data_IF_802192745403
#
_entry.id   IF_802192745403
#
_cell.length_a   1.000
_cell.length_b   1.000
_cell.length_c   1.000
_cell.angle_alpha   90.00
_cell.angle_beta   90.00
_cell.angle_gamma   90.00
#
_symmetry.space_group_name_H-M   'P 1'
#
loop_
_entity.id
_entity.type
_entity.pdbx_description
1 polymer ?
#
# COMPACT_ATOMS: atom_id res chain seq x y z
N UNK A 1 1.72 -57.24 38.84
CA UNK A 1 1.10 -56.96 39.36
C UNK A 1 1.50 -56.13 40.35
N UNK A 2 1.50 -54.52 40.58
CA UNK A 2 1.45 -53.58 41.95
C UNK A 2 1.07 -52.59 41.37
N UNK A 3 -0.04 -51.66 41.61
CA UNK A 3 -0.55 -50.37 41.17
C UNK A 3 0.10 -49.93 42.93
N UNK A 4 0.71 -48.14 41.59
CA UNK A 4 1.21 -47.36 42.51
C UNK A 4 0.57 -46.10 42.25
N UNK A 5 -0.25 -45.93 42.97
CA UNK A 5 -0.94 -44.37 43.04
C UNK A 5 -0.28 -43.54 43.32
N UNK A 6 0.07 -42.26 42.84
CA UNK A 6 0.60 -40.99 43.17
C UNK A 6 -0.37 -39.94 42.94
N UNK A 7 -0.79 -39.71 44.07
CA UNK A 7 -1.89 -38.22 44.28
C UNK A 7 -1.05 -36.93 44.18
N UNK A 8 -1.37 -36.33 43.29
CA UNK A 8 -0.83 -34.60 43.42
C UNK A 8 -1.96 -33.38 43.62
N UNK A 9 -0.98 -33.17 44.46
CA UNK A 9 -1.86 -32.06 45.63
C UNK A 9 -2.26 -30.74 44.59
N UNK A 10 -3.12 -30.27 45.16
CA UNK A 10 -4.03 -28.68 44.32
C UNK A 10 -2.72 -28.03 45.38
N UNK A 11 -1.85 -26.82 45.21
CA UNK A 11 -1.78 -25.77 45.60
C UNK A 11 -2.16 -24.31 45.41
N UNK A 12 -3.39 -23.68 46.09
CA UNK A 12 -3.67 -22.23 45.67
C UNK A 12 -3.02 -21.46 45.97
N UNK A 13 -2.57 -20.51 45.46
CA UNK A 13 -1.68 -19.54 46.30
C UNK A 13 -2.69 -17.82 45.54
N UNK A 14 -3.37 -17.65 46.15
CA UNK A 14 -4.46 -16.06 47.05
C UNK A 14 -3.06 -15.01 47.31
N UNK A 15 -3.24 -14.10 46.85
CA UNK A 15 -2.72 -13.08 46.94
C UNK A 15 -1.73 -12.07 46.02
N UNK A 16 -1.85 -10.77 45.94
CA UNK A 16 -2.81 -9.66 46.20
C UNK A 16 -2.50 -8.24 45.42
N UNK A 17 -2.97 -7.37 45.59
CA UNK A 17 -2.89 -6.41 44.80
C UNK A 17 -1.77 -4.97 45.01
N UNK A 18 -1.23 -4.98 44.01
CA UNK A 18 -0.67 -3.89 43.95
C UNK A 18 -1.10 -3.16 41.95
N UNK A 19 -1.08 -1.78 41.74
CA UNK A 19 -0.78 -0.71 42.46
C UNK A 19 -1.55 0.50 42.11
N UNK A 20 -1.97 1.26 42.87
CA UNK A 20 -2.48 2.76 41.87
C UNK A 20 -1.71 3.83 41.39
N UNK A 21 -1.93 3.90 40.48
CA UNK A 21 -1.46 4.38 39.91
C UNK A 21 -1.98 5.36 39.76
N UNK A 22 -1.67 6.95 40.11
CA UNK A 22 -1.99 7.84 40.92
C UNK A 22 -2.17 8.88 39.50
N UNK A 23 -3.77 9.07 39.04
CA UNK A 23 -3.82 10.36 37.72
C UNK A 23 -3.10 11.72 38.04
N UNK A 24 -1.67 11.70 37.61
CA UNK A 24 -1.69 13.10 37.01
C UNK A 24 -2.33 13.54 36.37
N UNK A 25 -3.13 14.87 36.37
CA UNK A 25 -3.25 15.79 35.33
C UNK A 25 -2.29 16.49 34.92
N UNK A 26 -1.68 16.76 34.31
CA UNK A 26 -1.80 18.43 33.05
C UNK A 26 -1.06 18.10 31.61
N UNK A 27 -1.89 19.02 30.90
CA UNK A 27 -1.60 19.47 30.02
C UNK A 27 -0.96 18.72 28.49
N UNK A 28 -1.47 18.24 27.46
CA UNK A 28 -1.32 19.39 26.38
C UNK A 28 -2.33 19.03 25.31
N UNK A 29 -3.05 19.96 25.05
CA UNK A 29 -3.65 20.01 23.24
C UNK A 29 -4.19 18.80 22.36
N UNK A 30 -5.53 18.68 22.94
CA UNK A 30 -6.61 18.26 22.39
C UNK A 30 -6.31 17.78 20.69
N UNK A 31 -5.84 16.43 19.90
CA UNK A 31 -6.35 15.96 18.84
C UNK A 31 -6.88 15.26 19.26
N UNK A 32 -8.69 15.37 18.91
CA UNK A 32 -9.25 13.86 18.45
C UNK A 32 -8.71 13.02 17.99
N UNK A 33 -8.81 11.28 18.36
CA UNK A 33 -8.30 10.40 17.77
C UNK A 33 -9.30 10.54 16.86
N UNK A 34 -8.35 10.25 15.44
CA UNK A 34 -9.29 10.25 13.95
C UNK A 34 -9.56 8.64 14.09
N UNK A 35 -11.48 9.05 14.08
CA UNK A 35 -11.77 7.38 14.02
C UNK A 35 -11.91 7.26 12.21
N UNK A 36 -11.41 6.04 12.02
CA UNK A 36 -10.58 5.58 10.63
C UNK A 36 -11.67 5.69 9.45
N UNK A 37 -13.20 6.03 10.14
CA UNK A 37 -14.45 5.19 9.42
C UNK A 37 -15.38 7.31 8.74
N UNK A 38 -14.36 8.12 9.21
CA UNK A 38 -15.46 9.51 8.06
C UNK A 38 -14.10 10.43 7.96
N UNK A 39 -12.83 9.57 7.07
CA UNK A 39 -11.90 10.49 6.09
C UNK A 39 -11.90 9.65 4.94
N UNK A 40 -12.56 9.00 4.52
CA UNK A 40 -12.32 7.37 3.70
C UNK A 40 -12.19 7.96 1.76
N UNK A 41 -13.03 8.98 2.01
CA UNK A 41 -12.50 9.55 0.25
C UNK A 41 -11.21 10.79 0.06
N UNK A 42 -10.63 10.49 -0.67
CA UNK A 42 -9.32 11.12 -1.08
C UNK A 42 -7.77 11.42 0.05
N UNK A 43 -8.00 10.25 0.77
CA UNK A 43 -6.35 10.00 1.52
C UNK A 43 -5.10 10.02 0.35
N UNK A 44 -5.48 9.42 -0.91
CA UNK A 44 -4.66 9.32 -1.83
C UNK A 44 -5.11 9.47 -3.47
N UNK A 45 -4.12 9.69 -4.11
CA UNK A 45 -4.66 9.42 -5.45
C UNK A 45 -3.15 9.01 -6.25
N UNK A 46 -3.67 8.63 -7.18
CA UNK A 46 -2.78 7.92 -7.64
C UNK A 46 -2.91 8.08 -9.57
N UNK A 47 -1.38 8.51 -9.96
CA UNK A 47 -1.60 8.69 -11.49
C UNK A 47 -0.34 8.25 -12.49
N UNK A 48 -0.54 8.09 -13.69
CA UNK A 48 0.65 7.90 -14.48
C UNK A 48 0.86 8.82 -15.68
N UNK A 49 2.69 8.78 -16.02
CA UNK A 49 2.46 9.73 -16.81
C UNK A 49 3.54 9.05 -18.11
N UNK A 50 3.35 8.98 -19.59
CA UNK A 50 4.36 8.12 -20.12
C UNK A 50 4.23 9.10 -21.41
N UNK A 51 5.10 8.91 -22.40
CA UNK A 51 5.19 9.20 -23.82
C UNK A 51 3.64 9.12 -24.67
N UNK A 52 2.98 10.22 -25.26
CA UNK A 52 1.73 10.16 -26.25
C UNK A 52 2.65 9.16 -27.67
N UNK A 53 3.67 9.30 -27.77
CA UNK A 53 4.24 8.52 -29.18
C UNK A 53 5.53 7.64 -28.78
N UNK A 54 5.81 6.87 -29.86
CA UNK A 54 6.93 6.12 -29.54
C UNK A 54 7.01 5.54 -30.85
N UNK A 55 8.03 4.53 -31.22
CA UNK A 55 8.62 4.32 -32.16
C UNK A 55 8.30 2.36 -31.55
N UNK A 56 8.06 1.63 -33.26
CA UNK A 56 8.59 0.23 -32.84
C UNK A 56 10.04 -0.08 -31.82
N UNK A 57 9.96 -0.92 -31.37
CA UNK A 57 11.27 -1.68 -30.10
C UNK A 57 11.81 -0.55 -29.16
N UNK A 58 11.41 1.20 -29.82
CA UNK A 58 11.91 2.04 -28.42
C UNK A 58 11.57 1.58 -27.24
N UNK A 59 12.34 1.64 -26.42
CA UNK A 59 12.10 1.53 -24.91
C UNK A 59 11.44 2.95 -24.50
N UNK A 60 10.58 2.89 -23.77
CA UNK A 60 9.76 4.10 -23.20
C UNK A 60 9.40 3.95 -21.55
N UNK A 61 9.48 4.78 -20.46
CA UNK A 61 9.38 4.68 -19.25
C UNK A 61 8.26 5.46 -19.15
N UNK A 62 6.74 4.56 -18.36
CA UNK A 62 5.41 4.84 -17.49
C UNK A 62 6.57 5.29 -16.11
N UNK A 63 6.14 6.55 -15.69
CA UNK A 63 6.54 6.97 -14.22
C UNK A 63 4.50 6.55 -13.59
N UNK A 64 4.75 6.11 -12.55
CA UNK A 64 3.36 5.96 -12.18
C UNK A 64 3.64 6.82 -10.56
N UNK A 65 3.18 7.20 -9.86
CA UNK A 65 2.81 8.03 -8.55
C UNK A 65 1.78 8.22 -7.87
N UNK A 66 2.15 7.69 -6.75
CA UNK A 66 0.97 7.79 -5.75
C UNK A 66 1.32 8.98 -4.26
N UNK A 67 0.18 9.99 -4.23
CA UNK A 67 0.03 11.13 -3.68
C UNK A 67 -0.36 10.89 -2.15
N UNK A 68 0.09 10.65 -1.06
CA UNK A 68 -0.54 11.27 0.11
C UNK A 68 -1.30 12.91 -0.03
N UNK A 69 -2.43 12.87 -0.07
CA UNK A 69 -3.19 14.56 -0.05
C UNK A 69 -3.22 14.73 1.62
N UNK A 70 -3.47 14.21 2.27
CA UNK A 70 -3.45 14.74 3.93
C UNK A 70 -2.17 14.87 4.05
N UNK A 71 -2.19 15.86 5.16
CA UNK A 71 -1.36 16.76 5.68
C UNK A 71 -1.30 16.26 7.24
N UNK A 72 -0.69 14.39 7.14
CA UNK A 72 -0.34 14.37 8.58
C UNK A 72 0.45 13.08 8.35
N UNK A 73 1.10 12.16 9.01
CA UNK A 73 2.13 11.18 9.41
C UNK A 73 1.39 9.97 9.00
N UNK A 74 1.86 9.09 7.93
CA UNK A 74 1.30 7.85 7.63
C UNK A 74 2.20 6.64 7.52
N UNK A 75 2.21 5.83 8.17
CA UNK A 75 2.45 4.18 7.94
C UNK A 75 2.20 3.48 6.94
N UNK A 76 2.58 3.63 5.53
CA UNK A 76 2.53 2.26 4.57
C UNK A 76 3.16 1.10 4.31
N UNK A 77 2.28 -0.21 4.23
CA UNK A 77 3.09 -1.00 4.13
C UNK A 77 2.96 -1.06 2.24
N UNK A 78 3.41 -2.05 1.49
CA UNK A 78 3.01 -2.66 0.32
C UNK A 78 4.07 -3.84 -0.16
N UNK A 79 3.81 -4.17 -1.07
CA UNK A 79 5.11 -5.31 -1.69
C UNK A 79 6.06 -4.47 -1.97
N UNK A 80 6.70 -5.47 -2.28
CA UNK A 80 8.63 -4.16 -2.86
C UNK A 80 8.23 -3.25 -3.97
N UNK A 81 7.62 -3.70 -4.95
CA UNK A 81 6.32 -2.49 -5.66
C UNK A 81 5.59 -1.99 -5.12
N UNK A 82 4.94 -0.75 -5.28
CA UNK A 82 3.78 -0.78 -4.83
C UNK A 82 2.95 -0.51 -6.15
N UNK A 83 3.63 -0.42 -7.37
CA UNK A 83 2.86 -0.54 -8.27
C UNK A 83 2.86 -1.77 -9.39
N UNK A 84 1.75 -2.57 -9.72
CA UNK A 84 1.34 -3.20 -10.78
C UNK A 84 1.08 -2.43 -12.29
N UNK A 85 1.88 -3.38 -12.95
CA UNK A 85 1.58 -1.75 -14.38
C UNK A 85 0.82 -2.98 -15.34
N UNK A 86 -0.22 -2.16 -16.18
CA UNK A 86 -0.88 -2.92 -17.37
C UNK A 86 -1.23 -2.42 -18.70
N UNK A 87 -0.37 -3.33 -19.15
CA UNK A 87 -0.28 -2.49 -20.59
C UNK A 87 -1.25 -3.46 -21.65
N UNK A 88 -2.47 -2.81 -21.97
CA UNK A 88 -3.04 -3.30 -23.39
C UNK A 88 -3.00 -3.16 -24.42
N UNK A 89 -3.33 -4.05 -25.58
CA UNK A 89 -3.59 -3.35 -26.90
C UNK A 89 -4.69 -3.18 -27.96
N UNK A 90 -4.87 -2.85 -28.58
CA UNK A 90 -6.18 -2.72 -29.39
C UNK A 90 -7.39 -3.29 -29.13
N UNK A 91 -6.60 -4.39 -28.61
CA UNK A 91 -8.07 -5.90 -28.62
C UNK A 91 -8.40 -5.47 -26.88
N UNK A 92 -8.15 -5.20 -26.44
CA UNK A 92 -7.88 -4.71 -25.14
C UNK A 92 -6.97 -6.19 -24.35
N UNK A 93 -6.23 -7.09 -24.81
CA UNK A 93 -5.12 -7.99 -23.98
C UNK A 93 -4.22 -7.44 -23.88
N UNK A 94 -4.18 -7.48 -22.35
CA UNK A 94 -2.25 -7.27 -21.74
C UNK A 94 -1.40 -7.74 -22.13
N UNK A 95 -0.80 -7.22 -22.73
CA UNK A 95 0.42 -7.65 -23.65
C UNK A 95 2.06 -7.84 -22.36
N UNK A 96 1.96 -7.06 -21.51
CA UNK A 96 3.06 -7.30 -20.58
C UNK A 96 3.12 -8.29 -19.99
N UNK A 97 4.58 -9.00 -19.37
CA UNK A 97 4.40 -9.49 -17.94
C UNK A 97 4.63 -8.27 -17.14
N UNK A 98 4.46 -8.28 -16.40
CA UNK A 98 4.62 -7.57 -14.90
C UNK A 98 4.97 -8.42 -14.04
N UNK A 99 6.71 -8.60 -13.53
CA UNK A 99 7.20 -9.61 -12.27
C UNK A 99 6.61 -8.47 -10.53
N UNK A 100 5.68 -8.91 -10.23
CA UNK A 100 5.44 -8.98 -8.62
C UNK A 100 6.40 -9.84 -8.03
N UNK A 101 7.31 -8.87 -6.80
CA UNK A 101 7.45 -9.16 -6.13
C UNK A 101 6.92 -8.97 -4.70
N UNK A 102 6.84 -10.65 -4.04
CA UNK A 102 5.69 -10.06 -2.61
C UNK A 102 7.01 -9.97 -2.06
N UNK A 103 7.26 -9.21 -0.72
CA UNK A 103 7.73 -8.09 0.19
C UNK A 103 7.08 -7.39 0.75
N UNK A 104 6.97 -7.13 2.33
CA UNK A 104 6.18 -6.60 2.77
C UNK A 104 7.18 -5.16 3.18
N UNK A 105 6.68 -3.95 2.08
CA UNK A 105 7.82 -2.54 2.55
C UNK A 105 6.82 -1.52 3.03
N UNK A 106 7.51 -1.42 4.54
CA UNK A 106 7.23 -0.19 5.33
C UNK A 106 7.64 1.14 4.35
N UNK A 107 6.78 1.77 4.01
CA UNK A 107 7.14 3.67 4.04
C UNK A 107 6.71 4.25 4.81
N UNK A 108 6.99 5.09 5.53
CA UNK A 108 6.90 6.44 6.57
C UNK A 108 6.79 7.65 5.12
N UNK A 109 5.41 8.05 5.22
CA UNK A 109 4.97 9.27 4.71
C UNK A 109 4.47 10.05 5.46
N UNK A 110 5.10 12.02 5.46
CA UNK A 110 5.05 12.79 5.83
C UNK A 110 4.33 13.92 5.57
N UNK A 111 3.59 14.76 6.06
CA UNK A 111 2.87 15.67 4.80
C UNK A 111 1.89 15.32 3.83
N UNK A 112 1.80 16.09 3.08
CA UNK A 112 1.87 16.05 1.53
C UNK A 112 3.00 15.03 1.09
N UNK A 113 3.37 13.88 0.55
CA UNK A 113 4.24 12.92 0.04
C UNK A 113 3.83 12.26 -1.33
N UNK A 114 5.18 11.99 -1.73
CA UNK A 114 4.94 11.17 -3.04
C UNK A 114 5.86 9.78 -3.40
N UNK A 115 4.86 8.95 -3.39
CA UNK A 115 6.02 7.95 -3.89
C UNK A 115 6.30 7.82 -5.53
N UNK A 116 6.82 7.61 -6.29
CA UNK A 116 7.17 7.08 -7.42
C UNK A 116 7.96 5.93 -8.17
N UNK A 117 7.12 5.46 -8.64
CA UNK A 117 8.00 4.24 -9.33
C UNK A 117 8.08 4.06 -11.16
N UNK A 118 9.08 3.78 -11.41
CA UNK A 118 9.40 3.52 -13.08
C UNK A 118 8.97 1.91 -13.16
N UNK A 119 8.16 2.15 -14.50
CA UNK A 119 8.58 0.96 -15.21
C UNK A 119 9.08 0.95 -16.49
N UNK A 120 9.71 0.03 -17.48
CA UNK A 120 10.39 0.82 -18.56
C UNK A 120 9.97 -0.48 -19.50
N UNK A 121 9.47 -0.28 -20.81
CA UNK A 121 9.10 -1.41 -21.80
C UNK A 121 9.10 -0.76 -23.10
N UNK A 122 8.77 -1.96 -24.06
CA UNK A 122 9.11 -1.66 -25.47
C UNK A 122 7.89 -2.69 -26.41
N UNK A 123 7.07 -1.59 -27.04
CA UNK A 123 6.34 -2.37 -27.70
C UNK A 123 6.79 -2.65 -29.51
N UNK A 124 6.73 -4.17 -29.83
CA UNK A 124 7.19 -4.09 -30.93
C UNK A 124 6.27 -4.24 -32.37
N UNK A 125 4.96 -4.00 -32.36
CA UNK A 125 3.94 -3.55 -33.19
C UNK A 125 3.35 -2.28 -33.21
N UNK A 126 2.62 -1.80 -34.09
CA UNK A 126 2.44 -0.68 -34.36
C UNK A 126 0.62 -0.37 -34.08
N UNK A 127 0.70 0.46 -33.16
CA UNK A 127 -0.95 0.67 -33.10
C UNK A 127 -1.20 1.20 -31.53
N UNK A 128 -2.31 1.41 -31.21
CA UNK A 128 -2.88 2.26 -29.93
C UNK A 128 -2.87 1.43 -28.54
N UNK A 129 -2.39 1.83 -27.52
CA UNK A 129 -2.08 1.12 -26.51
C UNK A 129 -2.70 1.56 -25.41
N UNK A 130 -3.53 0.83 -24.43
CA UNK A 130 -4.08 1.66 -23.14
C UNK A 130 -3.16 1.45 -21.93
N UNK A 131 -2.58 2.25 -21.32
CA UNK A 131 -1.44 1.91 -20.00
C UNK A 131 -2.27 2.53 -19.11
N UNK A 132 -2.44 1.52 -17.84
CA UNK A 132 -2.49 1.83 -16.64
C UNK A 132 -1.64 1.00 -15.12
N UNK A 133 -1.94 1.54 -13.87
CA UNK A 133 -1.33 0.70 -13.11
C UNK A 133 -2.57 0.79 -11.63
N UNK A 134 -2.10 -0.19 -11.04
CA UNK A 134 -2.76 -0.58 -9.67
C UNK A 134 -1.60 -0.27 -8.37
N UNK A 135 -1.96 0.97 -7.86
CA UNK A 135 -0.89 0.60 -6.00
C UNK A 135 -2.11 -0.12 -5.05
N UNK A 136 -1.68 -0.82 -4.62
CA UNK A 136 -1.95 -1.44 -3.64
C UNK A 136 -0.74 -2.01 -2.48
N UNK A 137 -1.54 -1.29 -1.65
CA UNK A 137 -0.84 -1.08 0.25
C UNK A 137 -1.93 -1.05 1.32
N UNK A 138 -1.36 -1.19 2.05
CA UNK A 138 -1.79 -1.54 3.95
C UNK A 138 -1.81 0.22 4.49
N UNK A 139 -2.66 0.63 4.85
CA UNK A 139 -2.76 1.70 6.06
C UNK A 139 -3.06 1.09 7.50
N UNK A 140 -1.73 1.74 8.47
CA UNK A 140 -2.43 1.14 9.72
C UNK A 140 -2.21 2.35 10.85
N UNK A 141 -3.47 2.63 11.07
CA UNK A 141 -3.31 3.81 12.01
C UNK A 141 -3.89 3.26 13.80
N UNK A 142 -3.78 3.56 14.46
CA UNK A 142 -4.30 3.51 15.64
C UNK A 142 -4.95 1.83 16.00
N UNK A 143 -3.81 0.90 16.15
CA UNK A 143 -4.08 -0.18 15.51
C UNK A 143 -5.02 -0.99 14.49
N UNK A 144 -5.62 0.22 13.77
CA UNK A 144 -6.65 -0.44 12.73
C UNK A 144 -5.89 -0.49 11.46
N UNK A 145 -5.98 -1.54 10.38
CA UNK A 145 -5.65 -1.78 9.22
C UNK A 145 -6.28 -1.41 8.26
N UNK A 146 -6.33 -0.85 6.87
CA UNK A 146 -7.00 -0.84 6.10
C UNK A 146 -6.15 -1.16 4.58
N UNK A 147 -6.61 -1.58 3.88
CA UNK A 147 -6.15 -1.91 2.28
C UNK A 147 -6.79 -0.82 1.49
N UNK A 148 -5.65 -0.32 0.84
CA UNK A 148 -6.23 0.46 -0.02
C UNK A 148 -5.57 0.04 -1.70
N UNK A 149 -6.57 0.17 -3.04
CA UNK A 149 -6.57 -0.55 -3.86
C UNK A 149 -6.60 0.69 -4.93
N UNK A 150 -5.56 1.29 -5.73
CA UNK A 150 -5.58 2.75 -6.35
C UNK A 150 -5.50 2.28 -8.01
N UNK A 151 -7.11 2.28 -8.63
CA UNK A 151 -6.65 2.26 -10.24
C UNK A 151 -6.00 4.24 -10.56
N UNK A 152 -5.13 3.97 -11.08
CA UNK A 152 -4.77 4.90 -11.90
C UNK A 152 -5.85 5.73 -13.02
N UNK A 153 -6.04 6.30 -13.90
CA UNK A 153 -6.65 6.76 -14.77
C UNK A 153 -5.90 6.19 -16.17
N UNK A 154 -6.74 5.69 -16.89
CA UNK A 154 -5.43 4.76 -18.06
C UNK A 154 -5.09 6.10 -19.23
N UNK A 155 -3.98 6.16 -19.44
CA UNK A 155 -3.56 6.98 -20.68
C UNK A 155 -3.00 5.98 -21.86
N UNK A 156 -3.33 6.85 -23.07
CA UNK A 156 -2.79 6.29 -24.42
C UNK A 156 -1.38 6.45 -24.66
N UNK A 157 -1.04 5.62 -25.70
CA UNK A 157 0.36 5.93 -26.14
C UNK A 157 0.24 5.09 -28.01
N UNK A 158 0.25 5.71 -28.77
CA UNK A 158 0.93 5.55 -30.14
C UNK A 158 2.28 4.80 -30.34
N UNK A 159 2.06 3.59 -30.85
CA UNK A 159 3.56 3.02 -31.47
C UNK A 159 3.18 3.28 -33.23
N UNK A 160 4.46 3.62 -33.42
CA UNK A 160 4.57 3.80 -34.99
C UNK A 160 5.76 3.21 -35.57
N UNK A 161 5.76 2.50 -36.91
CA UNK A 161 6.61 2.11 -37.33
C UNK A 161 8.33 2.67 -37.50
#
# INVERSE_FOLDING_TARGET
>A
MKKWLIAIVLVVCLGCQSLNVERSADSDTGGDPITLENREEGLFSAHISLPQKVGINEEFTIKAELQQEAEQKLAITSREQLFVYTIKDGTGKEINAYAVTDGGKLRNLTGKAYISENYTYKIQQPGMYEVSALAEFTVNIDGKSKTYAIHTPPKKVEVTE
#
